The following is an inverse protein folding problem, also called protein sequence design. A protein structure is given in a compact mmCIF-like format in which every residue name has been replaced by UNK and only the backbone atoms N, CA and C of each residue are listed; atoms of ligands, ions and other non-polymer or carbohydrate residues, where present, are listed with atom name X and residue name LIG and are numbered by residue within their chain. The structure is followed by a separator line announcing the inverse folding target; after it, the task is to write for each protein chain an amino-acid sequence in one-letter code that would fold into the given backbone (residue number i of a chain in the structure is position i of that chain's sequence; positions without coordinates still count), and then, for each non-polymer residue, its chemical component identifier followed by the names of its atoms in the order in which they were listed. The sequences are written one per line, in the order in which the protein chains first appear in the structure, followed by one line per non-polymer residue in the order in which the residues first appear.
data_IF_678764386353
#
_entry.id   IF_678764386353
#
_cell.length_a   1.000
_cell.length_b   1.000
_cell.length_c   1.000
_cell.angle_alpha   90.00
_cell.angle_beta   90.00
_cell.angle_gamma   90.00
#
_symmetry.space_group_name_H-M   'P 1'
#
loop_
_entity.id
_entity.type
_entity.pdbx_description
1 polymer ?
#
# COMPACT_ATOMS: atom_id res chain seq x y z
N UNK A 1 0.19 16.10 44.77
CA UNK A 1 1.04 15.01 43.88
C UNK A 1 0.08 14.93 42.60
N UNK A 2 0.20 15.83 41.99
CA UNK A 2 -0.46 15.67 40.25
C UNK A 2 0.10 15.10 39.19
N UNK A 3 -0.74 13.80 39.19
CA UNK A 3 0.17 13.10 38.31
C UNK A 3 -0.29 13.26 36.44
N UNK A 4 0.75 14.19 36.22
CA UNK A 4 0.63 14.74 34.77
C UNK A 4 1.49 12.86 34.00
N UNK A 5 0.93 12.42 33.20
CA UNK A 5 1.68 11.41 32.51
C UNK A 5 2.90 12.31 31.81
N UNK A 6 4.12 11.97 32.16
CA UNK A 6 4.86 12.55 30.95
C UNK A 6 5.41 12.10 29.97
N UNK A 7 5.72 13.22 28.94
CA UNK A 7 6.15 13.51 27.56
C UNK A 7 6.21 12.32 26.92
N UNK A 8 7.02 11.42 27.67
CA UNK A 8 7.13 10.08 26.72
C UNK A 8 5.74 9.02 26.94
N UNK A 9 5.42 9.07 27.73
CA UNK A 9 4.05 8.63 28.31
C UNK A 9 2.83 8.57 26.28
N UNK A 10 2.71 10.29 26.71
CA UNK A 10 1.74 10.70 25.42
C UNK A 10 2.54 10.19 24.03
N UNK A 11 3.62 10.17 23.79
CA UNK A 11 4.39 9.44 22.51
C UNK A 11 4.02 8.16 22.68
N UNK A 12 3.78 7.41 23.84
CA UNK A 12 4.07 5.28 23.27
C UNK A 12 2.22 5.53 23.59
N UNK A 13 1.15 6.43 23.86
CA UNK A 13 -0.06 6.16 23.82
C UNK A 13 -0.22 6.48 22.36
N UNK A 14 -0.21 7.65 22.21
CA UNK A 14 0.23 8.22 20.30
C UNK A 14 0.30 6.77 19.06
N UNK A 15 1.30 6.42 19.61
CA UNK A 15 2.50 5.24 18.48
C UNK A 15 1.46 3.65 18.67
N UNK A 16 0.93 3.69 19.90
CA UNK A 16 -0.30 2.65 20.09
C UNK A 16 -1.52 2.48 19.55
N UNK A 17 -1.80 3.68 19.35
CA UNK A 17 -2.99 4.58 19.11
C UNK A 17 -2.95 3.78 17.43
N UNK A 18 -2.15 4.53 17.44
CA UNK A 18 -2.07 4.73 15.19
C UNK A 18 -1.79 2.99 15.21
N UNK A 19 -0.99 2.29 15.20
CA UNK A 19 -0.68 1.10 14.71
C UNK A 19 -2.29 -0.13 15.78
N UNK A 20 -3.00 0.20 16.32
CA UNK A 20 -4.00 -0.78 16.89
C UNK A 20 -5.29 -0.83 16.20
N UNK A 21 -5.32 0.01 14.68
CA UNK A 21 -6.25 0.00 13.90
C UNK A 21 -7.74 0.32 14.63
N UNK A 22 -7.78 1.02 15.84
CA UNK A 22 -9.07 1.54 16.44
C UNK A 22 -9.76 2.71 15.54
N UNK A 23 -11.45 2.32 15.76
CA UNK A 23 -12.39 3.53 15.41
C UNK A 23 -12.24 4.70 15.99
N UNK A 24 -12.87 5.80 15.60
CA UNK A 24 -12.91 7.32 16.77
C UNK A 24 -13.71 6.51 17.92
N UNK A 25 -14.77 5.59 18.05
CA UNK A 25 -15.63 5.88 19.25
C UNK A 25 -14.53 4.63 20.44
N UNK A 26 -14.05 3.94 19.88
CA UNK A 26 -13.34 2.85 20.27
C UNK A 26 -12.06 3.57 21.58
N UNK A 27 -11.77 4.34 20.37
CA UNK A 27 -10.52 5.32 21.08
C UNK A 27 -11.16 6.53 21.86
N UNK A 28 -11.80 6.89 21.84
CA UNK A 28 -12.45 8.01 22.87
C UNK A 28 -12.86 7.56 24.19
N UNK A 29 -13.86 5.78 24.11
CA UNK A 29 -13.78 5.59 25.23
C UNK A 29 -12.66 4.71 25.73
N UNK A 30 -11.58 4.35 25.42
CA UNK A 30 -10.26 3.99 25.70
C UNK A 30 -9.73 5.42 26.35
N UNK A 31 -9.28 6.59 25.82
CA UNK A 31 -8.89 7.71 26.37
C UNK A 31 -9.42 8.34 27.11
N UNK A 32 -11.23 8.15 27.19
CA UNK A 32 -11.60 8.13 28.37
C UNK A 32 -12.10 7.62 29.39
N UNK A 33 -11.28 6.31 29.58
CA UNK A 33 -11.61 5.25 30.87
C UNK A 33 -9.78 5.74 31.47
N UNK A 34 -9.08 5.63 30.61
CA UNK A 34 -7.84 5.83 30.71
C UNK A 34 -6.92 7.08 31.62
N UNK A 35 -7.44 8.57 30.75
CA UNK A 35 -7.03 9.14 31.07
C UNK A 35 -8.36 10.81 31.68
N UNK A 36 -7.93 10.88 33.02
CA UNK A 36 -8.43 11.47 33.79
C UNK A 36 -8.68 13.31 33.29
N UNK A 37 -6.98 13.80 33.15
CA UNK A 37 -6.97 15.08 32.82
C UNK A 37 -7.84 15.46 31.16
N UNK A 38 -8.57 16.27 31.38
CA UNK A 38 -9.06 16.84 29.61
C UNK A 38 -8.39 17.38 28.86
N UNK A 39 -7.71 17.86 29.50
CA UNK A 39 -6.47 18.98 28.71
C UNK A 39 -5.89 17.72 27.39
N UNK A 40 -5.30 17.15 28.33
CA UNK A 40 -4.51 15.67 27.68
C UNK A 40 -5.56 14.58 27.05
N UNK A 41 -6.63 14.53 27.13
CA UNK A 41 -7.68 13.95 26.24
C UNK A 41 -7.78 14.24 25.05
N UNK A 42 -7.83 15.44 25.11
CA UNK A 42 -8.32 17.06 23.72
C UNK A 42 -6.88 16.83 22.89
N UNK A 43 -5.71 16.77 23.24
CA UNK A 43 -4.43 16.51 23.29
C UNK A 43 -3.70 15.39 22.40
N UNK A 44 -4.19 14.18 23.12
CA UNK A 44 -4.02 12.62 22.59
C UNK A 44 -5.21 12.50 21.18
N UNK A 45 -6.37 12.78 21.49
CA UNK A 45 -7.53 13.17 20.40
C UNK A 45 -7.34 13.58 19.06
N UNK A 46 -6.97 14.49 19.13
CA UNK A 46 -6.30 15.66 18.00
C UNK A 46 -5.49 15.35 17.35
N UNK A 47 -3.86 14.81 18.20
CA UNK A 47 -2.78 13.87 17.39
C UNK A 47 -3.05 12.98 17.39
N UNK A 48 -4.07 12.03 17.38
CA UNK A 48 -4.49 10.38 17.05
C UNK A 48 -5.19 10.94 15.76
N UNK A 49 -5.79 12.07 15.22
CA UNK A 49 -6.92 12.51 14.41
C UNK A 49 -5.47 12.33 13.25
N UNK A 50 -4.73 13.77 13.62
CA UNK A 50 -3.48 13.92 12.63
C UNK A 50 -2.70 12.37 12.18
N UNK A 51 -2.09 11.70 12.81
CA UNK A 51 -1.47 10.36 12.64
C UNK A 51 -2.47 9.38 11.87
N UNK A 52 -3.67 9.12 11.78
CA UNK A 52 -4.72 8.80 11.53
C UNK A 52 -4.80 8.86 10.18
N UNK A 53 -5.31 10.10 9.85
CA UNK A 53 -4.97 11.50 8.23
C UNK A 53 -3.78 11.11 7.67
N UNK A 54 -2.94 11.26 8.15
CA UNK A 54 -1.49 10.89 7.58
C UNK A 54 -1.38 9.26 6.98
N UNK A 55 -1.46 8.44 7.55
CA UNK A 55 -1.20 7.06 7.78
C UNK A 55 -2.31 6.88 6.61
N UNK A 56 -3.76 7.10 6.29
CA UNK A 56 -4.48 6.95 5.59
C UNK A 56 -4.38 7.31 4.31
N UNK A 57 -3.44 8.63 3.82
CA UNK A 57 -2.87 9.67 2.56
C UNK A 57 -1.65 9.28 2.63
N UNK A 58 -1.21 8.29 3.37
CA UNK A 58 0.48 7.88 2.99
C UNK A 58 0.29 6.33 2.02
N UNK A 59 -0.82 5.65 2.74
CA UNK A 59 -0.89 4.39 2.11
C UNK A 59 -1.92 3.94 1.25
N UNK A 60 -2.56 5.68 0.72
CA UNK A 60 -3.44 5.80 -0.20
C UNK A 60 -2.72 5.89 -1.94
N UNK A 61 -1.28 6.68 -1.61
CA UNK A 61 -0.63 7.11 -2.27
C UNK A 61 -0.04 5.65 -2.79
N UNK A 62 1.13 5.13 -1.75
CA UNK A 62 1.55 4.39 -1.86
C UNK A 62 1.00 2.98 -2.50
N UNK A 63 -0.31 2.63 -2.00
CA UNK A 63 -1.24 2.11 -2.86
C UNK A 63 -1.62 1.90 -4.02
N UNK A 64 -1.34 3.29 -4.44
CA UNK A 64 -2.38 3.35 -5.65
C UNK A 64 -0.68 3.83 -7.02
N UNK A 65 -0.08 4.17 -6.50
CA UNK A 65 0.99 4.04 -6.98
C UNK A 65 2.40 2.88 -7.47
N UNK A 66 2.09 1.83 -6.64
CA UNK A 66 2.34 0.37 -6.73
C UNK A 66 1.05 -0.58 -7.39
N UNK A 67 -0.27 -0.29 -7.05
CA UNK A 67 -1.11 -0.66 -8.44
C UNK A 67 -1.05 -0.03 -9.73
N UNK A 68 0.02 0.99 -10.32
CA UNK A 68 -0.85 1.71 -11.34
C UNK A 68 0.69 1.11 -12.02
N UNK A 69 1.84 0.90 -11.20
CA UNK A 69 2.99 0.05 -11.76
C UNK A 69 2.78 -1.10 -12.13
N UNK A 70 2.43 -1.70 -11.20
CA UNK A 70 2.00 -3.75 -11.18
C UNK A 70 0.79 -3.55 -12.63
N UNK A 71 -0.31 -2.54 -12.86
CA UNK A 71 -1.13 -3.12 -13.65
C UNK A 71 -0.68 -2.31 -14.97
N UNK A 72 0.44 -1.09 -15.24
CA UNK A 72 1.44 -1.32 -16.40
C UNK A 72 1.68 -2.49 -16.54
N UNK A 73 3.01 -3.31 -16.00
CA UNK A 73 3.57 -3.98 -16.12
C UNK A 73 2.57 -4.95 -16.43
N UNK A 74 1.96 -5.77 -15.89
CA UNK A 74 0.43 -6.38 -16.39
C UNK A 74 -0.01 -6.53 -17.91
N UNK A 75 -0.36 -5.07 -17.62
CA UNK A 75 -1.03 -4.31 -19.61
C UNK A 75 0.20 -5.17 -20.20
N UNK A 76 1.45 -4.54 -20.47
CA UNK A 76 2.30 -4.62 -21.05
C UNK A 76 2.80 -6.29 -21.69
N UNK A 77 2.75 -6.69 -20.02
CA UNK A 77 2.92 -8.75 -20.75
C UNK A 77 1.97 -9.20 -21.37
N UNK A 78 0.49 -8.95 -20.94
CA UNK A 78 -0.43 -9.76 -21.96
C UNK A 78 -0.77 -9.17 -22.99
N UNK A 79 -0.18 -7.64 -23.57
CA UNK A 79 -0.45 -7.33 -24.57
C UNK A 79 1.03 -8.05 -26.26
N UNK A 80 2.03 -8.48 -24.85
CA UNK A 80 3.40 -8.76 -25.91
C UNK A 80 2.72 -10.06 -25.62
N UNK A 81 2.41 -10.93 -25.17
CA UNK A 81 1.40 -12.40 -25.31
C UNK A 81 0.94 -12.09 -26.14
N UNK A 82 -0.33 -11.72 -26.29
CA UNK A 82 -1.00 -11.24 -27.67
C UNK A 82 -0.68 -11.40 -28.46
N UNK A 83 0.16 -10.64 -28.60
CA UNK A 83 0.86 -10.47 -29.89
C UNK A 83 1.74 -11.17 -30.30
N UNK A 84 2.37 -11.54 -29.73
CA UNK A 84 3.09 -12.97 -29.80
C UNK A 84 2.65 -13.89 -30.46
N UNK A 85 1.76 -14.65 -29.38
CA UNK A 85 0.75 -16.01 -29.88
C UNK A 85 -0.07 -15.47 -31.46
N UNK A 86 -0.37 -14.58 -32.05
CA UNK A 86 -0.68 -14.30 -33.05
C UNK A 86 0.20 -14.64 -34.48
N UNK A 87 1.63 -13.95 -33.79
CA UNK A 87 2.74 -14.20 -34.65
C UNK A 87 3.51 -15.57 -34.86
N UNK A 88 3.55 -16.36 -33.72
CA UNK A 88 3.80 -17.61 -33.87
C UNK A 88 2.50 -18.42 -34.45
N UNK A 89 1.33 -17.76 -34.63
CA UNK A 89 0.08 -19.03 -35.41
C UNK A 89 0.59 -18.09 -37.32
N UNK A 90 1.33 -17.41 -37.09
CA UNK A 90 1.35 -17.08 -38.96
C UNK A 90 2.93 -17.40 -38.91
N UNK A 91 3.57 -18.20 -38.16
CA UNK A 91 5.16 -18.64 -38.52
C UNK A 91 5.97 -17.90 -38.06
N UNK A 92 6.00 -17.19 -37.73
CA UNK A 92 7.26 -16.35 -36.98
C UNK A 92 7.96 -17.23 -35.73
N UNK A 93 9.07 -16.96 -35.80
CA UNK A 93 10.16 -17.40 -34.36
C UNK A 93 9.99 -16.75 -33.33
N UNK A 94 10.34 -17.08 -32.05
CA UNK A 94 9.74 -16.49 -30.85
C UNK A 94 11.52 -15.40 -31.13
N UNK A 95 12.29 -15.37 -31.71
CA UNK A 95 13.42 -14.71 -31.49
C UNK A 95 13.17 -13.66 -32.38
N UNK A 96 12.90 -13.47 -34.26
CA UNK A 96 11.70 -12.50 -34.52
C UNK A 96 10.90 -11.72 -34.13
N UNK A 97 9.71 -12.36 -33.12
CA UNK A 97 8.92 -11.66 -32.76
C UNK A 97 9.53 -10.88 -31.40
N UNK A 98 10.44 -11.31 -30.29
CA UNK A 98 10.62 -10.46 -29.22
C UNK A 98 11.26 -8.78 -29.60
N UNK A 99 11.98 -8.70 -31.01
CA UNK A 99 12.17 -7.22 -31.08
C UNK A 99 10.68 -6.52 -31.47
N UNK A 100 10.05 -7.19 -32.24
CA UNK A 100 8.71 -6.89 -32.32
C UNK A 100 7.89 -5.86 -31.16
N UNK A 101 7.45 -6.99 -30.29
CA UNK A 101 6.46 -6.22 -29.11
C UNK A 101 7.81 -5.72 -27.95
N UNK A 102 8.86 -5.09 -28.59
CA UNK A 102 9.52 -5.11 -27.07
C UNK A 102 9.88 -5.99 -25.97
N UNK A 103 10.05 -6.62 -25.92
CA UNK A 103 10.22 -7.69 -25.05
C UNK A 103 11.78 -8.69 -25.23
N UNK A 104 12.55 -8.80 -24.39
CA UNK A 104 13.63 -9.58 -23.81
C UNK A 104 12.63 -11.22 -24.03
N UNK A 105 13.35 -12.30 -25.14
CA UNK A 105 13.45 -13.62 -25.34
C UNK A 105 13.60 -14.11 -24.48
N UNK A 106 13.82 -14.23 -23.71
CA UNK A 106 13.97 -15.28 -22.34
C UNK A 106 12.64 -14.88 -21.74
N UNK A 107 12.37 -13.32 -20.83
CA UNK A 107 10.95 -13.46 -20.67
C UNK A 107 9.81 -13.32 -21.11
N UNK A 108 9.83 -13.29 -22.52
CA UNK A 108 8.74 -14.20 -23.31
C UNK A 108 8.67 -15.41 -23.15
N UNK A 109 9.39 -16.02 -23.42
CA UNK A 109 9.42 -17.67 -22.98
C UNK A 109 8.82 -17.99 -22.08
N UNK A 110 9.64 -17.49 -21.04
CA UNK A 110 8.85 -17.28 -19.79
C UNK A 110 7.13 -17.16 -19.40
N UNK A 111 7.29 -16.38 -20.03
CA UNK A 111 5.60 -15.85 -20.22
C UNK A 111 4.68 -16.65 -20.95
N UNK A 112 5.52 -17.38 -21.65
CA UNK A 112 4.21 -18.12 -22.59
C UNK A 112 4.49 -19.78 -21.80
N UNK A 113 5.85 -20.11 -21.26
CA UNK A 113 5.19 -21.17 -20.50
C UNK A 113 4.85 -21.36 -19.39
N UNK A 114 4.14 -19.76 -18.48
CA UNK A 114 3.14 -20.03 -17.23
C UNK A 114 2.21 -19.87 -17.95
N UNK A 115 1.77 -19.32 -19.09
CA UNK A 115 0.08 -19.31 -19.66
C UNK A 115 -0.28 -20.62 -20.34
N UNK A 116 0.65 -21.77 -20.42
CA UNK A 116 0.32 -22.96 -21.14
C UNK A 116 -0.06 -23.96 -19.95
#
# INVERSE_FOLDING_TARGET
MTGSAGPRFRQVLLYLLYAAGLTREELREKIQSEVTDQVLREDIMSTAQLLKMEGHQEGLQEGMQAGIQEGLRKGRQKEALLVARRLLAIGMTLEEIAPIVDFPLAELQALLARED
#
